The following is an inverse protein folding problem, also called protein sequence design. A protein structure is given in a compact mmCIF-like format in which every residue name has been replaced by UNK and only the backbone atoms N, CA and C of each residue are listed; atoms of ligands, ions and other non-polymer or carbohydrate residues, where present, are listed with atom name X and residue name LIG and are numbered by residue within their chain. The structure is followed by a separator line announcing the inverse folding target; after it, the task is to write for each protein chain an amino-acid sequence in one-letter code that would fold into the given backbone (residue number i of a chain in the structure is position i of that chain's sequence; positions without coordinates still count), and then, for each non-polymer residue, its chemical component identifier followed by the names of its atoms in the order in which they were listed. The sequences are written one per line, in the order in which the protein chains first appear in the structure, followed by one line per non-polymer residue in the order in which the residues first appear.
data_IF_932730056196
#
_entry.id   IF_932730056196
#
_cell.length_a   1.000
_cell.length_b   1.000
_cell.length_c   1.000
_cell.angle_alpha   90.00
_cell.angle_beta   90.00
_cell.angle_gamma   90.00
#
_symmetry.space_group_name_H-M   'P 1'
#
loop_
_entity.id
_entity.type
_entity.pdbx_description
1 polymer ?
#
# COMPACT_ATOMS: atom_id res chain seq x y z
N UNK A 1 -76.99 43.15 37.11
CA UNK A 1 -75.28 43.54 37.28
C UNK A 1 -74.13 42.39 37.51
N UNK A 2 -74.07 42.06 36.40
CA UNK A 2 -73.26 40.52 36.00
C UNK A 2 -72.39 40.57 34.75
N UNK A 3 -72.30 41.73 33.48
CA UNK A 3 -71.78 41.54 32.59
C UNK A 3 -70.57 41.80 32.30
N UNK A 4 -69.70 42.55 33.27
CA UNK A 4 -68.50 42.66 33.58
C UNK A 4 -67.23 41.23 33.63
N UNK A 5 -67.96 40.75 34.58
CA UNK A 5 -66.93 39.08 34.88
C UNK A 5 -67.31 38.27 33.57
N UNK A 6 -68.08 38.33 33.19
CA UNK A 6 -68.20 37.18 31.72
C UNK A 6 -66.98 37.55 30.80
N UNK A 7 -67.09 38.86 30.57
CA UNK A 7 -65.99 39.33 29.51
C UNK A 7 -64.70 39.45 30.31
N UNK A 8 -64.17 39.17 31.31
CA UNK A 8 -63.05 38.89 31.75
C UNK A 8 -62.46 37.49 31.65
N UNK A 9 -63.63 36.69 31.69
CA UNK A 9 -63.02 35.09 31.78
C UNK A 9 -63.15 34.56 30.37
N UNK A 10 -63.69 34.99 29.26
CA UNK A 10 -63.42 34.94 27.72
C UNK A 10 -62.50 35.60 27.49
N UNK A 11 -61.90 36.49 27.27
CA UNK A 11 -60.45 37.14 27.22
C UNK A 11 -59.38 36.46 28.11
N UNK A 12 -59.27 35.75 29.06
CA UNK A 12 -58.48 34.79 29.43
C UNK A 12 -58.61 33.64 29.15
N UNK A 13 -59.51 33.13 28.77
CA UNK A 13 -59.50 31.37 27.87
C UNK A 13 -58.88 31.97 26.52
N UNK A 14 -59.19 32.79 25.59
CA UNK A 14 -58.93 33.00 24.32
C UNK A 14 -57.24 33.27 24.08
N UNK A 15 -56.66 34.39 25.46
CA UNK A 15 -55.49 34.42 25.60
C UNK A 15 -54.40 33.20 26.20
N UNK A 16 -55.22 32.19 26.81
CA UNK A 16 -54.47 30.56 27.14
C UNK A 16 -54.53 29.99 26.41
N UNK A 17 -55.67 30.14 25.14
CA UNK A 17 -56.01 28.98 23.93
C UNK A 17 -54.08 29.82 23.33
N UNK A 18 -54.52 30.78 22.91
CA UNK A 18 -53.21 31.38 21.67
C UNK A 18 -51.55 31.26 22.55
N UNK A 19 -51.68 31.34 23.51
CA UNK A 19 -50.49 30.86 24.12
C UNK A 19 -50.25 29.85 24.73
N UNK A 20 -50.80 28.58 24.44
CA UNK A 20 -50.68 26.96 24.29
C UNK A 20 -50.76 26.78 22.64
N UNK A 21 -51.41 27.70 22.17
CA UNK A 21 -51.08 27.27 20.45
C UNK A 21 -49.25 27.59 20.20
N UNK A 22 -49.11 29.00 20.50
CA UNK A 22 -47.78 29.72 20.67
C UNK A 22 -46.52 28.43 20.59
N UNK A 23 -46.69 28.11 22.09
CA UNK A 23 -45.80 26.64 22.72
C UNK A 23 -45.90 25.46 21.60
N UNK A 24 -46.75 25.06 21.04
CA UNK A 24 -47.18 24.30 20.19
C UNK A 24 -46.34 24.41 18.95
N UNK A 25 -46.94 25.44 18.26
CA UNK A 25 -46.06 25.88 17.14
C UNK A 25 -44.20 25.75 17.58
N UNK A 26 -43.96 26.47 18.58
CA UNK A 26 -42.71 26.53 18.66
C UNK A 26 -41.90 25.20 19.06
N UNK A 27 -42.57 24.09 19.29
CA UNK A 27 -42.42 22.69 19.99
C UNK A 27 -42.28 21.98 18.63
N UNK A 28 -43.13 22.40 17.42
CA UNK A 28 -43.18 21.39 15.72
C UNK A 28 -41.75 22.35 15.18
N UNK A 29 -41.67 23.52 15.53
CA UNK A 29 -40.68 24.04 14.67
C UNK A 29 -39.60 23.30 14.94
N UNK A 30 -38.82 23.43 16.62
CA UNK A 30 -37.81 22.79 17.09
C UNK A 30 -37.24 21.21 16.75
N UNK A 31 -38.67 20.79 16.95
CA UNK A 31 -38.45 19.10 16.00
C UNK A 31 -38.01 18.88 14.84
N UNK A 32 -38.64 20.08 13.72
CA UNK A 32 -38.47 20.04 12.34
C UNK A 32 -36.70 20.59 12.21
N UNK A 33 -36.49 21.32 12.94
CA UNK A 33 -34.49 22.13 12.91
C UNK A 33 -34.14 20.67 13.13
N UNK A 34 -34.52 20.03 14.37
CA UNK A 34 -33.47 19.23 15.15
C UNK A 34 -33.30 17.71 14.16
N UNK A 35 -34.68 17.40 13.49
CA UNK A 35 -34.67 16.42 12.09
C UNK A 35 -34.02 16.97 11.34
N UNK A 36 -34.15 18.03 10.45
CA UNK A 36 -33.01 18.41 9.56
C UNK A 36 -31.60 18.60 9.71
N UNK A 37 -31.52 19.45 10.98
CA UNK A 37 -29.57 18.80 11.34
C UNK A 37 -29.36 17.73 11.50
N UNK A 38 -30.05 17.03 11.76
CA UNK A 38 -29.71 15.20 11.78
C UNK A 38 -29.51 14.51 10.66
N UNK A 39 -30.51 14.88 9.88
CA UNK A 39 -30.12 14.50 8.35
C UNK A 39 -29.35 15.23 7.84
N UNK A 40 -28.87 16.43 7.37
CA UNK A 40 -28.10 16.99 6.88
C UNK A 40 -26.55 16.22 7.82
N UNK A 41 -26.21 16.20 9.05
CA UNK A 41 -25.29 15.79 9.86
C UNK A 41 -24.81 14.08 9.43
N UNK A 42 -26.00 13.62 9.15
CA UNK A 42 -25.81 12.05 8.97
C UNK A 42 -25.67 11.93 7.30
N UNK A 43 -26.00 12.68 6.35
CA UNK A 43 -25.16 13.23 5.14
C UNK A 43 -24.02 13.65 4.89
N UNK A 44 -23.81 14.69 5.22
CA UNK A 44 -22.33 14.82 5.82
C UNK A 44 -21.49 13.86 5.97
N UNK A 45 -21.70 13.12 7.01
CA UNK A 45 -19.97 12.16 7.40
C UNK A 45 -20.62 10.66 6.19
N UNK A 46 -21.51 11.16 6.25
CA UNK A 46 -21.85 9.51 4.71
C UNK A 46 -20.86 10.21 3.78
N UNK A 47 -21.17 11.07 3.25
CA UNK A 47 -20.23 11.40 2.19
C UNK A 47 -18.58 11.65 2.67
N UNK A 48 -18.59 11.94 3.33
CA UNK A 48 -16.81 11.95 4.10
C UNK A 48 -16.54 10.61 4.07
N UNK A 49 -17.29 9.85 5.00
CA UNK A 49 -16.60 8.61 4.75
C UNK A 49 -16.53 7.68 3.65
N UNK A 50 -17.51 8.30 2.25
CA UNK A 50 -17.02 7.74 1.62
C UNK A 50 -16.21 8.40 0.12
N UNK A 51 -16.14 9.72 0.74
CA UNK A 51 -14.87 9.71 0.17
C UNK A 51 -13.09 9.43 0.65
N UNK A 52 -13.37 9.22 1.90
CA UNK A 52 -12.03 8.97 2.49
C UNK A 52 -11.77 7.26 1.78
N UNK A 53 -12.91 6.92 2.02
CA UNK A 53 -12.81 5.08 1.43
C UNK A 53 -12.20 4.94 -0.09
N UNK A 54 -13.15 5.97 -1.03
CA UNK A 54 -12.52 6.04 -2.37
C UNK A 54 -10.90 6.30 -2.22
N UNK A 55 -10.90 7.31 -1.65
CA UNK A 55 -9.21 7.98 -1.64
C UNK A 55 -8.29 6.85 -1.26
N UNK A 56 -8.41 6.06 0.32
CA UNK A 56 -7.90 4.90 0.40
C UNK A 56 -7.65 3.56 -0.27
N UNK A 57 -8.59 3.81 -1.21
CA UNK A 57 -8.48 2.54 -2.22
C UNK A 57 -7.87 3.11 -3.34
N UNK A 58 -7.56 4.48 -3.68
CA UNK A 58 -6.89 4.82 -5.13
C UNK A 58 -5.60 4.38 -4.42
N UNK A 59 -5.51 5.06 -3.33
CA UNK A 59 -3.83 4.95 -2.77
C UNK A 59 -3.49 3.50 -2.83
N UNK A 60 -4.21 2.99 -2.15
CA UNK A 60 -3.61 1.07 -2.47
C UNK A 60 -3.64 0.84 -3.80
N UNK A 61 -4.61 1.20 -4.75
CA UNK A 61 -4.07 1.03 -6.33
C UNK A 61 -2.88 1.19 -6.54
N UNK A 62 -2.56 2.73 -6.64
CA UNK A 62 -1.02 3.49 -7.19
C UNK A 62 0.02 2.62 -6.20
N UNK A 63 0.07 2.45 -5.44
CA UNK A 63 1.07 1.62 -4.66
C UNK A 63 1.23 0.25 -5.06
N UNK A 64 0.08 -0.65 -5.59
CA UNK A 64 -0.10 -1.96 -5.87
C UNK A 64 0.69 -1.96 -7.38
N UNK A 65 0.05 -0.54 -7.99
CA UNK A 65 0.82 -0.39 -9.38
C UNK A 65 2.15 -0.27 -9.46
N UNK A 66 2.57 0.75 -8.75
CA UNK A 66 3.77 1.16 -7.98
C UNK A 66 4.81 -0.39 -7.84
N UNK A 67 4.77 -0.90 -6.86
CA UNK A 67 5.15 -2.43 -6.85
C UNK A 67 5.20 -2.97 -7.86
N UNK A 68 3.89 -3.42 -8.40
CA UNK A 68 4.19 -4.67 -9.37
C UNK A 68 5.02 -3.97 -10.57
N UNK A 69 5.52 -2.73 -10.94
CA UNK A 69 6.11 -2.17 -12.12
C UNK A 69 7.62 -2.30 -11.53
N UNK A 70 7.68 -2.14 -10.32
CA UNK A 70 8.99 -2.64 -9.80
C UNK A 70 9.59 -3.93 -9.94
N UNK A 71 9.18 -4.82 -9.75
CA UNK A 71 8.36 -6.30 -9.84
C UNK A 71 8.52 -6.76 -11.11
N UNK A 72 8.31 -6.36 -12.05
CA UNK A 72 8.62 -6.22 -13.55
C UNK A 72 10.07 -6.01 -14.31
N UNK A 73 10.44 -4.98 -13.31
CA UNK A 73 11.48 -4.46 -13.69
C UNK A 73 12.52 -5.09 -13.30
N UNK A 74 12.74 -5.47 -12.02
CA UNK A 74 13.47 -6.35 -11.47
C UNK A 74 14.09 -7.71 -12.32
N UNK A 75 12.51 -8.38 -13.05
CA UNK A 75 12.33 -9.50 -13.37
C UNK A 75 13.04 -9.34 -14.65
N UNK A 76 12.91 -8.02 -15.58
CA UNK A 76 13.45 -7.78 -16.88
C UNK A 76 15.09 -8.04 -16.89
N UNK A 77 15.30 -7.31 -15.40
CA UNK A 77 16.93 -7.46 -15.03
C UNK A 77 17.42 -8.50 -15.05
N UNK A 78 16.94 -9.90 -14.08
CA UNK A 78 17.41 -11.14 -13.74
C UNK A 78 17.33 -11.69 -15.57
N UNK A 79 16.37 -12.02 -16.56
CA UNK A 79 16.27 -11.91 -17.67
C UNK A 79 17.94 -11.13 -18.37
N UNK A 80 18.12 -9.86 -18.48
CA UNK A 80 19.33 -9.67 -18.75
C UNK A 80 20.39 -9.77 -18.46
N UNK A 81 20.46 -10.25 -17.08
CA UNK A 81 21.59 -11.23 -16.44
C UNK A 81 22.31 -12.45 -17.02
N UNK A 82 20.49 -13.15 -16.86
CA UNK A 82 20.75 -14.47 -18.02
C UNK A 82 21.28 -14.65 -18.88
N UNK A 83 21.21 -13.60 -19.73
CA UNK A 83 21.29 -13.49 -21.03
C UNK A 83 22.79 -12.91 -21.32
N UNK A 84 23.13 -12.34 -20.33
CA UNK A 84 25.17 -11.74 -20.27
C UNK A 84 25.60 -13.20 -20.19
N UNK A 85 25.27 -14.20 -19.23
CA UNK A 85 25.63 -15.43 -18.77
C UNK A 85 25.63 -16.02 -19.91
N UNK A 86 24.63 -16.52 -20.81
CA UNK A 86 24.46 -17.57 -22.06
C UNK A 86 25.78 -16.64 -23.27
N UNK A 87 25.98 -15.35 -23.29
CA UNK A 87 27.14 -14.47 -24.00
C UNK A 87 28.11 -15.17 -23.45
N UNK A 88 28.33 -14.84 -22.35
CA UNK A 88 29.91 -15.50 -21.99
C UNK A 88 30.46 -17.20 -22.31
N UNK A 89 28.83 -17.98 -21.51
CA UNK A 89 29.14 -19.04 -21.68
C UNK A 89 29.05 -20.13 -23.39
N UNK A 90 28.41 -19.46 -24.41
CA UNK A 90 28.29 -19.91 -25.68
C UNK A 90 28.94 -19.16 -26.50
N UNK A 91 29.43 -17.58 -26.54
CA UNK A 91 30.01 -17.13 -27.67
C UNK A 91 31.56 -17.03 -27.04
N UNK A 92 31.88 -16.28 -25.68
CA UNK A 92 32.80 -16.21 -25.22
C UNK A 92 34.14 -17.29 -25.44
N UNK A 93 33.01 -18.60 -24.27
CA UNK A 93 33.38 -19.81 -24.06
C UNK A 93 34.30 -19.80 -22.35
N UNK A 94 33.95 -19.09 -21.78
CA UNK A 94 34.35 -17.95 -20.41
C UNK A 94 33.44 -18.52 -19.27
N UNK A 95 33.34 -20.31 -19.03
CA UNK A 95 32.13 -20.34 -18.47
C UNK A 95 32.63 -20.45 -16.65
N UNK A 96 34.09 -19.97 -16.42
CA UNK A 96 34.48 -19.55 -15.07
C UNK A 96 34.41 -18.10 -14.39
N UNK A 97 34.47 -17.16 -15.64
CA UNK A 97 34.26 -15.66 -15.88
C UNK A 97 32.54 -15.57 -14.95
N UNK A 98 31.68 -16.03 -15.45
CA UNK A 98 30.47 -15.93 -14.99
C UNK A 98 30.19 -15.72 -13.22
N UNK A 99 31.30 -16.83 -12.54
CA UNK A 99 31.36 -17.19 -11.18
C UNK A 99 31.94 -15.77 -10.55
N UNK A 100 32.75 -15.02 -11.17
CA UNK A 100 33.69 -13.90 -10.87
C UNK A 100 32.93 -12.47 -10.15
N UNK A 101 33.57 -12.34 -9.59
CA UNK A 101 33.05 -10.99 -8.41
C UNK A 101 33.03 -9.82 -9.71
N UNK A 102 33.96 -10.11 -10.73
CA UNK A 102 33.93 -8.71 -11.57
C UNK A 102 32.63 -8.95 -12.39
N UNK A 103 32.19 -9.93 -13.14
CA UNK A 103 31.25 -10.67 -13.79
C UNK A 103 30.33 -10.22 -13.22
N UNK A 104 29.66 -10.51 -11.76
CA UNK A 104 28.97 -10.15 -10.85
C UNK A 104 28.66 -8.06 -10.42
N UNK A 105 30.10 -8.04 -10.34
CA UNK A 105 30.10 -6.63 -10.24
C UNK A 105 29.37 -5.80 -11.24
N UNK A 106 29.61 -6.06 -12.30
CA UNK A 106 29.51 -5.58 -13.67
C UNK A 106 28.27 -5.60 -13.88
N UNK A 107 27.73 -6.71 -13.79
CA UNK A 107 25.99 -6.99 -14.05
C UNK A 107 25.07 -6.46 -13.22
N UNK A 108 25.54 -6.10 -11.80
CA UNK A 108 25.03 -5.17 -10.56
C UNK A 108 24.93 -3.63 -10.85
N UNK A 109 26.14 -3.10 -11.66
CA UNK A 109 26.28 -1.69 -11.94
C UNK A 109 25.04 -1.77 -13.39
N UNK A 110 25.69 -2.53 -14.59
CA UNK A 110 24.84 -1.95 -15.38
C UNK A 110 23.27 -2.11 -15.79
N UNK A 111 23.05 -3.16 -14.73
CA UNK A 111 21.00 -3.49 -14.50
C UNK A 111 20.87 -2.46 -13.44
N UNK A 112 22.00 -1.54 -12.65
CA UNK A 112 20.93 -0.86 -11.54
C UNK A 112 20.73 -1.55 -10.60
N UNK A 113 21.50 -2.50 -10.29
CA UNK A 113 20.94 -3.53 -9.12
C UNK A 113 21.68 -3.16 -8.01
N UNK A 114 21.40 -3.80 -6.69
CA UNK A 114 22.00 -3.92 -5.29
C UNK A 114 22.52 -4.83 -5.44
N UNK A 115 22.07 -6.31 -5.50
CA UNK A 115 22.90 -7.66 -5.67
C UNK A 115 22.29 -8.41 -7.03
N UNK A 116 23.58 -9.26 -6.97
CA UNK A 116 23.60 -10.69 -7.80
C UNK A 116 23.59 -11.74 -7.56
N UNK A 117 22.89 -12.66 -7.42
CA UNK A 117 23.40 -14.03 -6.58
C UNK A 117 23.18 -15.49 -7.61
N UNK A 118 23.70 -16.52 -7.83
CA UNK A 118 23.95 -17.41 -8.59
C UNK A 118 23.78 -18.59 -7.88
N UNK A 119 22.40 -19.72 -7.80
CA UNK A 119 22.34 -20.37 -7.30
C UNK A 119 22.76 -22.01 -8.29
N UNK A 120 23.22 -22.64 -7.47
CA UNK A 120 22.64 -24.25 -8.17
C UNK A 120 21.10 -24.79 -8.16
N UNK A 121 20.96 -25.57 -8.82
CA UNK A 121 19.78 -26.28 -8.57
C UNK A 121 19.30 -26.55 -7.81
N UNK A 122 19.68 -27.09 -6.53
CA UNK A 122 19.49 -27.42 -5.17
C UNK A 122 19.67 -25.75 -4.45
N UNK A 123 19.41 -24.60 -4.89
CA UNK A 123 19.01 -23.34 -4.04
C UNK A 123 20.31 -22.94 -3.37
N UNK A 124 21.49 -23.76 -3.81
CA UNK A 124 23.21 -23.24 -2.86
C UNK A 124 22.95 -22.28 -3.64
N UNK A 125 23.84 -20.80 -3.14
CA UNK A 125 24.75 -20.07 -3.54
C UNK A 125 26.01 -20.46 -3.84
N UNK A 126 26.25 -20.43 -5.24
CA UNK A 126 27.62 -20.37 -6.13
C UNK A 126 28.52 -19.68 -6.78
N UNK A 127 27.99 -18.20 -6.67
CA UNK A 127 28.46 -17.14 -6.86
C UNK A 127 27.69 -15.66 -6.03
N UNK A 128 27.88 -14.91 -5.62
CA UNK A 128 26.96 -13.73 -5.57
C UNK A 128 27.88 -12.34 -4.92
N UNK A 129 27.09 -11.11 -5.38
CA UNK A 129 27.56 -9.69 -5.21
C UNK A 129 26.80 -9.19 -4.49
N UNK A 130 26.70 -8.43 -4.00
CA UNK A 130 26.35 -7.03 -2.93
C UNK A 130 26.85 -5.93 -2.97
N UNK A 131 25.99 -4.54 -3.35
CA UNK A 131 26.38 -3.68 -2.46
C UNK A 131 26.61 -3.55 -1.39
N UNK A 132 26.96 -2.49 -0.63
CA UNK A 132 27.20 -2.08 0.38
C UNK A 132 26.14 -1.62 1.43
N UNK A 133 24.89 -1.29 0.54
CA UNK A 133 23.11 -1.23 0.68
C UNK A 133 22.27 -2.87 1.42
N UNK A 134 23.12 -3.36 0.68
CA UNK A 134 22.50 -4.88 0.76
C UNK A 134 23.64 -6.35 1.86
N UNK A 135 24.84 -5.77 2.07
CA UNK A 135 25.80 -6.52 2.91
C UNK A 135 25.06 -7.14 4.19
N UNK A 136 23.90 -6.33 5.14
CA UNK A 136 23.35 -6.69 6.25
C UNK A 136 21.68 -7.41 5.93
N UNK A 137 21.19 -7.77 4.72
CA UNK A 137 19.77 -8.18 4.22
C UNK A 137 19.70 -9.87 3.96
N UNK A 138 19.21 -10.55 5.33
CA UNK A 138 18.66 -11.78 5.29
C UNK A 138 18.09 -12.50 4.28
N UNK A 139 18.42 -12.93 3.49
CA UNK A 139 17.64 -13.09 1.72
C UNK A 139 17.97 -14.91 2.32
N UNK A 140 18.30 -15.69 3.11
CA UNK A 140 18.41 -16.79 3.22
C UNK A 140 16.63 -17.98 3.06
N UNK A 141 15.97 -17.00 3.93
CA UNK A 141 14.71 -17.70 3.91
C UNK A 141 14.01 -17.76 2.37
N UNK A 142 13.99 -16.59 1.60
CA UNK A 142 13.57 -16.31 0.59
C UNK A 142 14.50 -17.26 -0.72
N UNK A 143 15.48 -17.14 -0.44
CA UNK A 143 15.97 -18.07 -1.55
C UNK A 143 16.05 -19.64 -1.51
N UNK A 144 15.69 -20.43 -0.38
CA UNK A 144 15.22 -21.65 -0.12
C UNK A 144 13.20 -21.72 -0.32
N UNK A 145 13.10 -20.51 -0.76
CA UNK A 145 11.30 -20.79 -0.95
C UNK A 145 11.49 -22.04 -2.20
N UNK A 146 10.55 -23.06 -1.58
CA UNK A 146 9.76 -24.17 -2.88
C UNK A 146 9.65 -22.97 -4.36
N UNK A 147 8.98 -21.93 -4.25
CA UNK A 147 8.61 -20.87 -5.60
C UNK A 147 9.80 -20.73 -6.18
N UNK A 148 10.45 -19.82 -5.53
CA UNK A 148 11.93 -19.54 -6.26
C UNK A 148 12.25 -20.76 -6.60
N UNK A 149 12.41 -21.92 -5.95
CA UNK A 149 13.44 -23.04 -6.89
C UNK A 149 12.87 -23.57 -8.24
N UNK A 150 11.34 -23.54 -8.00
CA UNK A 150 10.63 -24.03 -9.15
C UNK A 150 10.91 -23.19 -10.69
N UNK A 151 11.84 -22.36 -10.74
CA UNK A 151 12.01 -21.20 -11.78
C UNK A 151 13.47 -22.56 -12.60
N UNK A 152 14.00 -23.21 -11.41
CA UNK A 152 15.04 -24.09 -11.75
C UNK A 152 14.91 -24.97 -13.11
N UNK A 153 13.47 -25.81 -13.00
CA UNK A 153 12.91 -27.08 -13.68
C UNK A 153 12.68 -25.85 -15.02
N UNK A 154 12.17 -24.72 -14.95
CA UNK A 154 11.35 -23.89 -15.82
C UNK A 154 12.20 -22.57 -16.50
N UNK A 155 12.62 -22.66 -17.54
CA UNK A 155 13.83 -21.29 -17.94
C UNK A 155 12.51 -20.45 -18.41
N UNK A 156 11.69 -20.53 -18.89
CA UNK A 156 10.69 -19.70 -18.94
C UNK A 156 9.91 -19.30 -17.48
N UNK A 157 9.57 -19.42 -16.64
CA UNK A 157 9.25 -19.20 -15.54
C UNK A 157 9.77 -17.87 -14.82
N UNK A 158 9.36 -17.12 -14.34
CA UNK A 158 9.87 -16.27 -13.31
C UNK A 158 9.12 -16.05 -11.92
N UNK A 159 10.26 -15.80 -11.14
CA UNK A 159 9.44 -15.65 -9.63
C UNK A 159 10.12 -13.95 -8.82
N UNK A 160 9.37 -13.65 -8.52
CA UNK A 160 9.25 -11.97 -8.01
C UNK A 160 8.62 -11.79 -6.91
N UNK A 161 9.28 -11.48 -5.44
CA UNK A 161 8.62 -10.79 -4.52
C UNK A 161 9.08 -9.47 -4.17
N UNK A 162 8.62 -8.75 -3.11
CA UNK A 162 9.04 -7.91 -2.38
C UNK A 162 9.14 -8.61 -1.25
N UNK A 163 10.16 -7.60 -0.46
CA UNK A 163 10.69 -8.21 0.81
C UNK A 163 10.54 -7.01 1.46
N UNK A 164 9.49 -6.61 2.62
CA UNK A 164 9.70 -5.41 3.57
C UNK A 164 10.39 -5.96 4.96
N UNK A 165 11.23 -4.73 5.03
CA UNK A 165 12.41 -4.92 6.19
C UNK A 165 12.00 -4.08 7.38
N UNK A 166 12.24 -3.98 8.56
CA UNK A 166 12.03 -3.70 9.60
C UNK A 166 12.20 -2.13 9.87
N UNK A 167 13.04 -1.61 9.14
CA UNK A 167 13.59 -0.35 9.24
C UNK A 167 12.34 0.76 8.29
N UNK A 168 11.59 -0.17 7.50
CA UNK A 168 10.96 0.41 6.45
C UNK A 168 11.22 0.55 5.11
N UNK A 169 12.56 0.01 4.61
CA UNK A 169 12.89 -0.43 3.66
C UNK A 169 12.48 -1.32 3.10
N UNK A 170 12.81 -1.57 1.21
CA UNK A 170 11.92 -2.59 1.05
C UNK A 170 12.97 -3.40 -0.37
N UNK A 171 13.42 -4.65 -0.30
CA UNK A 171 14.03 -5.24 -1.42
C UNK A 171 13.02 -6.03 -2.59
N UNK A 172 13.57 -5.41 -3.55
CA UNK A 172 12.33 -6.67 -4.70
C UNK A 172 13.53 -7.29 -5.56
N UNK A 173 12.78 -8.53 -5.27
CA UNK A 173 13.53 -9.56 -5.79
C UNK A 173 13.10 -10.45 -6.63
N UNK A 174 13.90 -10.47 -8.34
CA UNK A 174 13.53 -11.76 -9.23
C UNK A 174 14.47 -12.88 -9.08
N UNK A 175 13.82 -13.61 -9.84
CA UNK A 175 14.38 -15.24 -9.91
C UNK A 175 14.12 -15.97 -11.41
N UNK A 176 15.07 -16.19 -12.10
CA UNK A 176 15.20 -16.60 -13.40
C UNK A 176 16.26 -18.27 -13.23
N UNK A 177 15.12 -19.46 -13.78
CA UNK A 177 16.42 -20.67 -14.19
C UNK A 177 17.28 -20.37 -15.46
N UNK A 178 18.45 -20.59 -15.30
CA UNK A 178 19.02 -20.67 -16.08
C UNK A 178 18.96 -21.66 -17.31
N UNK A 179 19.37 -20.88 -18.49
CA UNK A 179 19.07 -21.46 -19.86
C UNK A 179 19.59 -23.11 -20.42
N UNK A 180 20.42 -23.59 -19.50
CA UNK A 180 21.20 -24.69 -19.80
C UNK A 180 20.76 -25.64 -18.40
N UNK A 181 19.81 -25.17 -17.56
CA UNK A 181 19.26 -25.99 -16.47
C UNK A 181 20.31 -25.88 -15.47
N UNK A 182 21.05 -25.40 -15.39
CA UNK A 182 22.41 -25.69 -14.62
C UNK A 182 22.40 -24.74 -12.95
N UNK A 183 21.23 -23.50 -13.04
CA UNK A 183 20.72 -23.14 -11.47
C UNK A 183 20.07 -21.99 -11.86
N UNK A 184 19.85 -21.29 -11.04
CA UNK A 184 18.99 -19.62 -11.13
C UNK A 184 20.27 -18.69 -10.83
N UNK A 185 19.54 -17.84 -11.65
CA UNK A 185 19.78 -16.56 -11.88
C UNK A 185 18.94 -15.56 -10.36
N UNK A 186 19.38 -14.58 -9.44
CA UNK A 186 18.48 -13.91 -8.65
C UNK A 186 19.41 -12.48 -8.97
N UNK A 187 18.52 -11.60 -9.13
CA UNK A 187 18.27 -10.29 -8.92
C UNK A 187 18.04 -9.51 -7.58
N UNK A 188 18.53 -8.44 -6.99
CA UNK A 188 17.82 -7.88 -5.92
C UNK A 188 18.22 -6.12 -5.93
N UNK A 189 16.91 -5.57 -6.27
CA UNK A 189 16.58 -3.31 -5.44
C UNK A 189 16.57 -3.62 -4.48
N UNK A 190 17.34 -2.89 -3.58
CA UNK A 190 16.97 -2.22 -2.39
C UNK A 190 16.65 -0.82 -2.79
N UNK A 191 15.40 -0.69 -2.01
CA UNK A 191 14.64 0.95 -2.05
C UNK A 191 14.80 1.28 -0.39
N UNK A 192 15.83 2.01 0.16
CA UNK A 192 16.06 2.83 1.68
C UNK A 192 14.69 3.73 1.74
N UNK A 193 15.00 3.27 3.46
CA UNK A 193 13.62 3.91 3.93
C UNK A 193 13.27 4.85 3.34
N UNK A 194 14.13 6.23 3.44
CA UNK A 194 13.83 7.52 2.44
C UNK A 194 13.31 7.42 1.61
N UNK A 195 13.41 6.73 0.38
CA UNK A 195 12.92 6.36 -0.70
C UNK A 195 12.01 5.74 -1.07
N UNK A 196 11.77 5.19 0.15
CA UNK A 196 10.31 4.20 0.51
C UNK A 196 8.97 4.89 0.65
N UNK A 197 9.34 6.17 1.62
CA UNK A 197 8.28 6.72 2.48
C UNK A 197 7.98 8.29 1.19
N UNK A 198 8.52 8.58 0.09
CA UNK A 198 8.34 9.30 -0.71
C UNK A 198 7.40 8.76 -2.07
N UNK A 199 7.85 7.52 -1.85
CA UNK A 199 6.48 6.72 -3.17
C UNK A 199 5.57 5.70 -2.60
N UNK A 200 5.37 5.75 -1.01
CA UNK A 200 4.26 4.88 -0.62
C UNK A 200 3.50 6.36 0.17
N UNK A 201 2.80 6.44 -0.56
CA UNK A 201 1.33 7.61 -0.10
C UNK A 201 0.76 6.78 1.37
N UNK A 202 1.22 7.63 2.16
CA UNK A 202 0.72 7.26 3.64
C UNK A 202 -1.08 7.34 3.82
N UNK A 203 -1.60 6.82 4.49
CA UNK A 203 -2.42 6.75 5.32
C UNK A 203 -2.94 8.30 5.47
N UNK A 204 -1.77 8.11 6.64
CA UNK A 204 -1.41 9.60 7.64
C UNK A 204 -1.53 11.35 6.49
N UNK A 205 -1.26 10.91 5.29
CA UNK A 205 -1.39 12.14 4.37
C UNK A 205 -2.84 12.54 4.10
N UNK A 206 -3.40 11.29 3.55
CA UNK A 206 -4.78 11.57 3.11
C UNK A 206 -5.99 12.18 4.48
N UNK A 207 -5.49 11.59 5.59
CA UNK A 207 -6.25 11.45 6.98
C UNK A 207 -5.84 12.96 7.44
N UNK A 208 -4.56 13.40 7.27
CA UNK A 208 -4.31 14.86 7.65
C UNK A 208 -4.92 16.62 6.95
N UNK A 209 -5.66 15.75 6.20
CA UNK A 209 -6.64 16.72 5.41
C UNK A 209 -8.13 17.26 5.81
N UNK A 210 -8.56 15.76 6.88
CA UNK A 210 -10.09 15.54 7.50
C UNK A 210 -9.66 15.75 8.99
N UNK A 211 -9.62 17.43 9.28
CA UNK A 211 -9.87 17.76 10.58
C UNK A 211 -11.26 17.96 10.87
N UNK A 212 -11.67 17.19 11.83
CA UNK A 212 -13.09 17.18 12.28
C UNK A 212 -13.40 18.28 13.07
N UNK A 213 -14.12 19.43 12.87
CA UNK A 213 -14.25 20.75 13.26
C UNK A 213 -14.97 20.67 14.52
N UNK A 214 -15.75 19.19 14.60
CA UNK A 214 -16.18 19.01 15.62
C UNK A 214 -16.30 18.14 16.69
N UNK A 215 -14.95 17.90 16.95
CA UNK A 215 -13.92 16.68 18.06
C UNK A 215 -14.30 15.14 18.04
N UNK A 216 -14.61 14.80 16.08
CA UNK A 216 -14.41 13.68 15.99
C UNK A 216 -13.47 12.94 15.46
N UNK A 217 -13.23 11.81 15.94
CA UNK A 217 -12.18 10.77 15.55
C UNK A 217 -12.47 10.01 14.16
N UNK A 218 -11.64 10.12 12.91
CA UNK A 218 -11.64 9.10 11.89
C UNK A 218 -10.67 8.03 12.25
N UNK A 219 -11.10 6.84 12.26
CA UNK A 219 -10.48 5.61 12.01
C UNK A 219 -10.36 4.70 10.75
N UNK A 220 -9.36 4.59 10.33
CA UNK A 220 -8.97 3.75 9.17
C UNK A 220 -8.49 2.12 9.25
N UNK A 221 -9.86 1.33 9.21
CA UNK A 221 -9.22 -0.21 9.28
C UNK A 221 -9.09 -1.15 8.11
N UNK A 222 -8.24 -2.09 8.60
CA UNK A 222 -8.04 -2.90 6.74
C UNK A 222 -8.85 -4.27 7.75
N UNK A 223 -9.53 -4.70 7.83
CA UNK A 223 -10.31 -5.65 8.17
C UNK A 223 -10.44 -5.60 10.01
N UNK A 224 -9.64 -6.38 10.72
CA UNK A 224 -9.92 -5.86 12.34
C UNK A 224 -8.40 -4.92 12.90
N UNK A 225 -7.81 -4.79 11.75
CA UNK A 225 -6.64 -4.13 12.26
C UNK A 225 -7.08 -2.63 12.16
N UNK A 226 -6.54 -1.47 13.25
CA UNK A 226 -6.49 -0.24 12.64
C UNK A 226 -5.10 0.14 11.66
N UNK A 227 -5.13 0.79 10.81
CA UNK A 227 -4.22 1.26 10.22
C UNK A 227 -3.68 2.51 10.14
#
# INVERSE_FOLDING_TARGET
MNKKHYIGKKNINIFLIETVMGVILIAIVAVFAIRTDIISAQKNLSYTAGHINDQCNSVTRINLAAETKSLMRIIESAQQVKQNIVYEKRIKENTDYIFSQEFLKKNTEECYLSAVILLDNNGKPVAQYYKDDMETVELDEYMESSSLLDVADNALKSFATRIDLEDGSYVDMAAKGMADGTGIVITCYHTSTEYADDYNLSFDHILSGYYDSEGGTVVVTSGDKII
#
